data_IF_272954794728
#
_entry.id   IF_272954794728
#
_cell.length_a   1.000
_cell.length_b   1.000
_cell.length_c   1.000
_cell.angle_alpha   90.00
_cell.angle_beta   90.00
_cell.angle_gamma   90.00
#
_symmetry.space_group_name_H-M   'P 1'
#
loop_
_entity.id
_entity.type
_entity.pdbx_description
1 polymer ?
#
# COMPACT_ATOMS: atom_id res chain seq x y z
N UNK A 1 22.12 -23.75 5.24
CA UNK A 1 21.63 -22.45 4.87
C UNK A 1 20.71 -21.26 5.83
N UNK A 2 21.29 -20.52 6.05
CA UNK A 2 19.78 -20.16 7.59
C UNK A 2 19.09 -19.07 6.00
N UNK A 3 17.64 -19.76 6.34
CA UNK A 3 16.54 -18.99 5.26
C UNK A 3 15.59 -17.79 6.67
N UNK A 4 14.82 -17.29 6.01
CA UNK A 4 14.21 -16.15 6.42
C UNK A 4 13.00 -16.99 7.12
N UNK A 5 12.24 -16.73 8.07
CA UNK A 5 11.32 -17.02 8.69
C UNK A 5 10.28 -15.80 8.34
N UNK A 6 9.10 -15.90 8.24
CA UNK A 6 7.72 -15.75 8.62
C UNK A 6 6.60 -16.29 9.53
N UNK A 7 6.44 -15.19 10.52
CA UNK A 7 5.30 -15.27 11.42
C UNK A 7 4.35 -14.92 11.35
N UNK A 8 3.35 -15.36 11.42
CA UNK A 8 1.67 -15.00 11.28
C UNK A 8 0.71 -15.71 10.77
N UNK A 9 -0.36 -15.47 10.48
CA UNK A 9 -1.43 -16.53 10.07
C UNK A 9 -2.01 -16.42 8.60
N UNK A 10 -1.35 -16.91 7.69
CA UNK A 10 -1.27 -17.36 5.75
C UNK A 10 -2.90 -16.26 6.10
N UNK A 11 -4.04 -16.64 6.42
CA UNK A 11 -5.33 -16.04 6.50
C UNK A 11 -5.22 -14.35 6.53
N UNK A 12 -4.70 -14.14 6.97
CA UNK A 12 -4.26 -12.30 7.05
C UNK A 12 -3.74 -12.09 5.48
N UNK A 13 -4.52 -10.82 5.10
CA UNK A 13 -3.68 -10.16 4.08
C UNK A 13 -2.07 -9.92 4.06
N UNK A 14 -1.29 -9.59 4.78
CA UNK A 14 -0.23 -8.84 5.61
C UNK A 14 0.53 -10.17 5.38
N UNK A 15 -0.24 -11.35 6.36
CA UNK A 15 1.18 -12.53 5.77
C UNK A 15 1.41 -12.95 4.39
N UNK A 16 -0.20 -12.87 3.77
CA UNK A 16 -0.13 -13.67 2.68
C UNK A 16 0.49 -12.84 1.58
N UNK A 17 0.73 -11.18 1.40
CA UNK A 17 1.13 -10.63 0.85
C UNK A 17 2.28 -11.26 1.48
N UNK A 18 3.16 -10.69 2.36
CA UNK A 18 4.39 -10.72 2.80
C UNK A 18 5.00 -12.40 1.58
N UNK A 19 4.47 -13.50 2.06
CA UNK A 19 4.36 -14.86 1.55
C UNK A 19 4.54 -14.83 0.42
N UNK A 20 3.81 -14.01 -0.33
CA UNK A 20 3.62 -13.91 -2.14
C UNK A 20 4.65 -13.29 -2.54
N UNK A 21 5.49 -11.94 -2.29
CA UNK A 21 6.26 -10.56 -2.54
C UNK A 21 7.72 -11.69 -2.11
N UNK A 22 7.83 -12.95 -1.04
CA UNK A 22 8.96 -13.22 -0.71
C UNK A 22 9.33 -14.67 -2.29
N UNK A 23 7.76 -15.04 -2.32
CA UNK A 23 7.66 -16.42 -3.91
C UNK A 23 8.17 -15.67 -4.83
N UNK A 24 7.78 -14.40 -5.18
CA UNK A 24 8.10 -13.38 -6.68
C UNK A 24 9.48 -12.86 -6.90
N UNK A 25 10.33 -12.73 -5.63
CA UNK A 25 11.55 -12.53 -5.33
C UNK A 25 12.33 -13.37 -5.12
N UNK A 26 12.17 -14.67 -5.02
CA UNK A 26 13.27 -16.24 -5.15
C UNK A 26 13.37 -16.21 -3.28
N UNK A 27 12.84 -15.58 -2.80
CA UNK A 27 13.41 -15.35 -1.29
C UNK A 27 13.39 -16.33 -0.23
N UNK A 28 13.72 -17.81 -0.59
CA UNK A 28 13.68 -18.91 0.45
C UNK A 28 13.21 -18.02 1.78
N UNK A 29 11.66 -18.43 2.20
CA UNK A 29 11.07 -18.88 3.83
C UNK A 29 10.72 -19.84 4.14
N UNK A 30 10.58 -19.89 5.21
CA UNK A 30 10.57 -20.82 6.24
C UNK A 30 8.97 -20.19 6.75
N UNK A 31 7.43 -20.93 6.48
CA UNK A 31 6.29 -20.55 7.83
C UNK A 31 6.35 -21.12 8.78
N UNK A 32 6.62 -20.00 10.28
CA UNK A 32 6.40 -20.87 11.06
C UNK A 32 5.06 -20.03 12.03
N UNK A 33 4.08 -21.04 12.19
CA UNK A 33 2.29 -21.26 12.84
C UNK A 33 2.73 -20.31 13.84
N UNK A 34 2.03 -19.09 14.32
CA UNK A 34 2.28 -18.17 15.50
C UNK A 34 1.49 -18.92 16.71
N UNK A 35 2.40 -19.54 17.99
CA UNK A 35 2.03 -19.50 19.02
C UNK A 35 1.72 -18.07 19.87
N UNK A 36 0.79 -18.20 20.67
CA UNK A 36 0.71 -16.92 21.55
C UNK A 36 1.63 -16.41 22.82
N UNK A 37 2.68 -17.36 22.81
CA UNK A 37 4.19 -17.23 23.40
C UNK A 37 5.04 -16.37 22.63
N UNK A 38 5.00 -17.08 21.24
CA UNK A 38 5.91 -16.91 20.05
C UNK A 38 5.48 -15.55 19.73
N UNK A 39 4.14 -15.03 19.46
CA UNK A 39 4.00 -13.77 19.06
C UNK A 39 4.44 -13.14 20.14
N UNK A 40 4.26 -12.93 21.55
CA UNK A 40 4.82 -12.12 22.41
C UNK A 40 6.42 -12.00 22.31
N UNK A 41 6.84 -12.88 22.03
CA UNK A 41 8.16 -12.72 21.70
C UNK A 41 8.90 -12.18 20.77
N UNK A 42 8.47 -12.32 19.84
CA UNK A 42 8.42 -11.75 18.46
C UNK A 42 7.88 -9.98 18.60
N UNK A 43 7.05 -9.61 19.35
CA UNK A 43 6.33 -8.22 19.57
C UNK A 43 7.00 -7.68 20.21
N UNK A 44 7.99 -8.29 21.62
CA UNK A 44 8.86 -7.65 22.87
C UNK A 44 10.17 -7.31 21.59
N UNK A 45 10.94 -8.49 20.86
CA UNK A 45 11.61 -7.74 19.92
C UNK A 45 11.91 -6.92 18.98
N UNK A 46 10.46 -7.18 18.32
CA UNK A 46 10.26 -5.95 16.66
C UNK A 46 9.84 -4.64 17.34
N UNK A 47 9.44 -4.63 18.79
CA UNK A 47 8.68 -3.39 18.92
C UNK A 47 7.51 -3.01 19.03
N UNK A 48 6.59 -4.16 18.15
CA UNK A 48 5.39 -3.80 17.89
C UNK A 48 4.26 -5.10 18.57
N UNK A 49 2.96 -5.01 18.50
CA UNK A 49 2.46 -6.46 19.49
C UNK A 49 2.16 -6.92 18.63
N UNK A 50 1.73 -6.58 16.76
CA UNK A 50 1.27 -7.29 15.97
C UNK A 50 1.98 -7.74 14.80
N UNK A 51 2.23 -8.51 14.07
CA UNK A 51 2.94 -9.07 13.19
C UNK A 51 2.01 -9.01 11.50
N UNK A 52 2.60 -9.04 10.35
CA UNK A 52 3.54 -10.49 10.56
C UNK A 52 4.85 -10.12 10.69
N UNK A 53 5.57 -11.04 11.05
CA UNK A 53 6.65 -10.64 11.23
C UNK A 53 7.92 -11.70 10.41
N UNK A 54 8.96 -11.23 10.16
CA UNK A 54 10.03 -11.76 9.10
C UNK A 54 11.17 -11.56 10.12
N UNK A 55 11.36 -13.04 10.26
CA UNK A 55 13.12 -13.04 11.26
C UNK A 55 14.37 -13.38 9.71
N UNK A 56 15.05 -12.34 9.27
CA UNK A 56 16.12 -12.59 8.89
C UNK A 56 17.28 -13.73 9.10
N UNK A 57 17.97 -14.06 8.25
CA UNK A 57 19.00 -15.16 8.08
C UNK A 57 20.26 -14.42 9.57
N UNK A 58 20.22 -13.84 9.66
CA UNK A 58 21.06 -13.24 10.66
C UNK A 58 20.67 -12.91 12.18
N UNK A 59 19.68 -13.10 12.11
CA UNK A 59 18.49 -13.25 13.41
C UNK A 59 17.50 -12.15 14.13
N UNK A 60 17.69 -10.90 13.25
CA UNK A 60 16.87 -9.48 12.86
C UNK A 60 15.52 -9.97 13.03
N UNK A 61 14.38 -9.64 13.60
CA UNK A 61 13.07 -9.30 13.81
C UNK A 61 12.84 -8.83 13.19
N UNK A 62 11.99 -8.31 11.97
CA UNK A 62 11.42 -6.69 11.79
C UNK A 62 9.55 -7.35 11.82
N UNK A 63 9.13 -6.38 11.87
CA UNK A 63 7.57 -5.98 11.77
C UNK A 63 7.01 -4.99 10.89
N UNK A 64 5.76 -5.01 10.90
CA UNK A 64 4.99 -4.27 9.94
C UNK A 64 5.09 -4.28 8.45
N UNK A 65 4.01 -4.78 7.58
CA UNK A 65 4.27 -5.53 6.72
C UNK A 65 5.37 -4.27 5.69
N UNK A 66 4.37 -2.88 5.52
CA UNK A 66 5.22 -1.82 4.67
C UNK A 66 6.53 -1.82 5.25
N UNK A 67 7.70 -1.96 6.16
CA UNK A 67 8.51 -1.81 6.43
C UNK A 67 9.10 -3.18 5.94
N UNK A 68 8.50 -4.30 6.42
CA UNK A 68 9.11 -5.17 5.77
C UNK A 68 9.66 -6.06 4.24
N UNK A 69 8.53 -4.71 3.28
CA UNK A 69 8.64 -4.95 1.88
C UNK A 69 10.07 -3.70 1.55
N UNK A 70 9.66 -2.53 1.83
CA UNK A 70 11.05 -1.67 1.95
C UNK A 70 12.25 -2.02 2.19
N UNK A 71 12.64 -3.03 3.14
CA UNK A 71 13.67 -3.92 3.42
C UNK A 71 13.90 -5.33 2.08
N UNK A 72 12.93 -5.59 1.99
CA UNK A 72 12.95 -6.95 1.03
C UNK A 72 13.33 -6.17 -0.73
N UNK A 73 12.40 -5.22 -0.88
CA UNK A 73 12.73 -4.92 -2.21
C UNK A 73 14.43 -3.98 -2.20
N UNK A 74 14.59 -3.09 -0.58
CA UNK A 74 16.29 -2.98 -0.84
C UNK A 74 16.91 -3.49 -0.90
N UNK A 75 16.90 -5.32 -0.30
CA UNK A 75 18.10 -6.32 -0.20
C UNK A 75 18.04 -7.13 -1.51
N UNK A 76 16.48 -7.31 -1.89
CA UNK A 76 16.28 -7.77 -3.23
C UNK A 76 15.92 -7.17 -4.28
N UNK A 77 16.75 -6.38 -4.98
CA UNK A 77 16.19 -5.45 -5.80
C UNK A 77 15.49 -6.02 -7.41
N UNK A 78 16.11 -7.27 -7.86
CA UNK A 78 15.82 -8.02 -8.32
C UNK A 78 14.73 -9.11 -8.36
N UNK A 79 13.62 -9.61 -8.58
CA UNK A 79 12.44 -7.94 -10.05
C UNK A 79 12.20 -7.00 -9.45
N UNK A 80 12.96 -5.96 -9.50
CA UNK A 80 12.04 -4.83 -9.07
C UNK A 80 10.49 -4.59 -9.06
N UNK A 81 9.74 -4.51 -7.78
CA UNK A 81 8.53 -4.15 -7.56
C UNK A 81 7.92 -2.59 -7.81
N UNK A 82 8.91 -1.91 -7.60
CA UNK A 82 8.90 -0.48 -7.03
C UNK A 82 9.71 0.34 -8.66
N UNK A 83 8.35 0.76 -9.04
CA UNK A 83 9.00 1.45 -10.27
C UNK A 83 9.87 2.70 -10.16
N UNK A 84 11.31 2.79 -10.75
CA UNK A 84 12.24 3.14 -11.31
C UNK A 84 11.94 4.57 -11.74
N UNK A 85 10.84 4.93 -12.31
CA UNK A 85 10.16 6.16 -12.57
C UNK A 85 9.71 6.88 -11.79
N UNK A 86 9.68 8.46 -11.71
CA UNK A 86 9.41 8.89 -10.92
C UNK A 86 7.94 9.24 -10.60
N UNK A 87 7.11 9.66 -11.46
CA UNK A 87 5.67 9.74 -11.37
C UNK A 87 5.02 8.48 -11.21
N UNK A 88 5.65 7.38 -11.69
CA UNK A 88 4.90 6.10 -11.37
C UNK A 88 5.24 5.66 -10.15
N UNK A 89 6.32 5.95 -9.75
CA UNK A 89 6.93 5.52 -8.15
C UNK A 89 5.82 6.24 -7.28
N UNK A 90 5.61 7.75 -7.31
CA UNK A 90 4.75 8.11 -6.59
C UNK A 90 3.36 8.08 -6.91
N UNK A 91 2.43 7.64 -7.73
CA UNK A 91 1.53 7.03 -7.89
C UNK A 91 1.51 5.88 -7.20
N UNK A 92 2.52 5.32 -7.57
CA UNK A 92 2.57 3.77 -6.31
C UNK A 92 2.49 3.86 -5.25
N UNK A 93 3.39 4.87 -4.58
CA UNK A 93 3.11 4.81 -3.22
C UNK A 93 1.42 5.10 -2.71
N UNK A 94 1.01 6.21 -3.21
CA UNK A 94 -0.49 6.83 -2.99
C UNK A 94 -1.42 5.59 -3.12
N UNK A 95 -1.10 4.85 -3.91
CA UNK A 95 -2.11 3.85 -4.51
C UNK A 95 -1.79 2.27 -2.90
N UNK A 96 -0.73 2.53 -2.67
CA UNK A 96 -0.38 1.21 -1.81
C UNK A 96 -0.77 2.10 -0.15
N UNK A 97 -0.58 3.14 0.26
CA UNK A 97 -0.92 4.00 1.10
C UNK A 97 -2.55 3.68 1.09
N UNK A 98 -3.54 3.72 -0.01
CA UNK A 98 -5.10 3.35 0.08
C UNK A 98 -5.07 2.50 0.47
N UNK A 99 -4.65 1.68 -0.35
CA UNK A 99 -4.93 0.05 -0.18
C UNK A 99 -4.49 -0.91 0.96
N UNK A 100 -3.56 -0.35 1.64
CA UNK A 100 -3.46 -0.49 3.27
C UNK A 100 -4.23 -0.05 4.15
N UNK A 101 -4.47 1.04 4.31
CA UNK A 101 -5.26 2.21 5.02
C UNK A 101 -6.42 2.30 5.16
N UNK A 102 -6.85 2.12 3.90
CA UNK A 102 -7.81 2.80 3.60
C UNK A 102 -9.31 2.18 3.06
N UNK A 103 -8.88 1.46 2.28
CA UNK A 103 -9.54 0.83 1.09
C UNK A 103 -10.34 -0.65 1.97
N UNK A 104 -9.75 -1.15 3.16
CA UNK A 104 -10.30 -1.56 3.83
C UNK A 104 -11.57 -1.06 5.03
N UNK A 105 -11.50 -0.25 5.11
CA UNK A 105 -12.05 0.77 5.89
C UNK A 105 -13.07 1.09 5.04
N UNK A 106 -13.32 0.88 3.93
CA UNK A 106 -13.85 1.48 2.73
C UNK A 106 -15.67 1.50 3.13
N UNK A 107 -16.39 2.85 2.90
CA UNK A 107 -17.61 2.26 3.43
C UNK A 107 -18.56 1.01 2.78
N UNK A 108 -19.19 0.42 3.55
CA UNK A 108 -19.80 -0.73 3.37
C UNK A 108 -20.65 -1.25 1.90
N UNK A 109 -20.35 0.24 0.99
CA UNK A 109 -21.91 0.37 0.28
C UNK A 109 -21.30 0.30 -1.33
N UNK A 110 -19.85 0.38 -1.87
CA UNK A 110 -20.02 0.32 -3.08
C UNK A 110 -19.20 -0.56 -3.97
N UNK A 111 -19.56 -1.49 -4.49
CA UNK A 111 -19.21 -2.63 -5.47
C UNK A 111 -18.65 -1.49 -6.80
N UNK A 112 -19.23 -0.52 -6.71
CA UNK A 112 -18.63 0.33 -7.73
C UNK A 112 -16.85 0.48 -8.06
N UNK A 113 -15.97 0.94 -6.83
CA UNK A 113 -14.79 0.80 -6.74
C UNK A 113 -14.27 0.03 -7.07
N UNK A 114 -14.11 -1.61 -6.66
CA UNK A 114 -13.98 -2.95 -7.34
C UNK A 114 -14.17 -3.09 -8.69
N UNK A 115 -15.50 -2.59 -9.07
CA UNK A 115 -15.80 -3.03 -10.77
C UNK A 115 -14.85 -1.77 -11.29
N UNK A 116 -15.03 -0.43 -11.18
CA UNK A 116 -14.03 0.24 -11.78
C UNK A 116 -12.43 -0.47 -11.70
N UNK A 117 -11.92 -1.22 -10.98
CA UNK A 117 -10.84 -1.82 -10.32
C UNK A 117 -10.78 -2.56 -11.15
N UNK A 118 -11.82 -3.46 -11.23
CA UNK A 118 -11.68 -4.65 -12.37
C UNK A 118 -11.68 -4.14 -14.12
N UNK A 119 -12.27 -3.41 -14.38
CA UNK A 119 -12.01 -2.64 -15.77
C UNK A 119 -11.20 -1.87 -16.00
N UNK A 120 -9.94 -1.67 -15.09
CA UNK A 120 -8.77 -0.75 -14.76
C UNK A 120 -8.10 -2.26 -16.03
N UNK A 121 -8.11 -3.08 -14.76
CA UNK A 121 -7.30 -4.29 -14.55
C UNK A 121 -7.25 -5.26 -15.62
N UNK A 122 -8.56 -4.96 -16.29
CA UNK A 122 -9.23 -5.58 -17.91
C UNK A 122 -8.76 -4.82 -19.00
N UNK A 123 -8.29 -3.69 -18.65
CA UNK A 123 -7.65 -2.81 -19.85
C UNK A 123 -6.05 -2.78 -19.85
N UNK A 124 -5.45 -2.08 -18.80
CA UNK A 124 -4.35 -1.78 -18.53
C UNK A 124 -2.99 -3.28 -17.83
N UNK A 125 -3.74 -4.35 -17.34
CA UNK A 125 -2.57 -5.00 -17.30
C UNK A 125 -3.03 -5.04 -15.63
N UNK A 126 -1.93 -4.35 -15.07
CA UNK A 126 -2.19 -4.08 -13.68
C UNK A 126 -2.26 -2.93 -12.95
N UNK A 127 -2.10 -2.44 -11.86
CA UNK A 127 -2.37 -1.09 -11.44
C UNK A 127 -1.60 0.16 -12.03
N UNK A 128 -0.67 -0.10 -11.95
CA UNK A 128 0.28 0.98 -13.31
C UNK A 128 0.49 0.51 -14.27
N UNK A 129 -0.02 -1.21 -15.28
CA UNK A 129 -0.19 -1.40 -16.59
C UNK A 129 0.37 -2.55 -16.87
N UNK A 130 1.13 -3.05 -18.02
CA UNK A 130 1.32 -4.14 -18.25
C UNK A 130 1.91 -4.95 -17.45
N UNK A 131 3.26 -3.97 -16.52
CA UNK A 131 4.11 -4.93 -15.50
C UNK A 131 3.30 -4.52 -13.90
N UNK A 132 3.20 -5.69 -13.07
CA UNK A 132 2.86 -5.72 -12.11
C UNK A 132 3.86 -4.94 -11.26
N UNK A 133 3.36 -4.47 -9.80
CA UNK A 133 4.37 -3.42 -8.97
C UNK A 133 3.58 -4.17 -7.73
N UNK A 134 4.64 -4.04 -6.44
CA UNK A 134 4.23 -4.50 -4.71
C UNK A 134 2.46 -3.76 -4.53
N UNK A 135 2.31 -2.81 -5.34
CA UNK A 135 1.06 -2.43 -5.06
C UNK A 135 -0.42 -3.33 -5.44
N UNK A 136 -0.18 -4.62 -6.09
CA UNK A 136 -0.85 -5.28 -6.78
C UNK A 136 -0.60 -6.86 -6.17
N UNK A 137 0.66 -6.66 -5.88
CA UNK A 137 0.63 -8.08 -4.43
C UNK A 137 -0.22 -7.66 -3.11
N UNK A 138 -0.56 -6.28 -2.82
CA UNK A 138 -1.21 -5.86 -1.73
C UNK A 138 -2.47 -5.77 -1.50
N UNK A 139 -3.06 -5.20 -2.94
CA UNK A 139 -4.53 -5.54 -3.64
C UNK A 139 -4.73 -6.64 -3.89
N UNK A 140 -3.76 -8.22 -4.42
CA UNK A 140 -4.22 -9.56 -4.46
C UNK A 140 -4.51 -9.90 -3.02
N UNK A 141 -3.02 -9.96 -1.80
CA UNK A 141 -3.69 -10.08 -0.84
C UNK A 141 -4.81 -9.97 -0.23
N UNK A 142 -5.23 -8.38 -0.11
CA UNK A 142 -6.37 -8.23 0.80
C UNK A 142 -7.92 -8.78 -0.28
N UNK A 143 -8.05 -8.86 -1.81
CA UNK A 143 -8.74 -9.37 -2.17
C UNK A 143 -9.16 -10.84 -1.45
N UNK A 144 -7.87 -11.73 -1.44
CA UNK A 144 -7.93 -13.39 -0.90
C UNK A 144 -8.36 -13.34 -0.23
N UNK A 145 -7.64 -12.35 1.08
CA UNK A 145 -8.14 -13.00 2.95
C UNK A 145 -9.58 -11.54 3.07
N UNK A 146 -9.94 -11.35 2.43
CA UNK A 146 -10.96 -10.74 3.29
C UNK A 146 -12.15 -10.13 2.36
N UNK A 147 -12.13 -10.31 0.79
CA UNK A 147 -13.23 -10.50 -0.03
C UNK A 147 -13.77 -11.80 -0.39
N UNK A 148 -12.63 -12.17 -1.49
CA UNK A 148 -13.01 -13.41 -2.13
C UNK A 148 -13.04 -14.53 -0.85
N UNK A 149 -13.19 -14.89 -0.03
CA UNK A 149 -13.47 -15.53 1.40
C UNK A 149 -15.05 -15.90 1.14
N UNK A 150 -15.52 -14.66 0.76
CA UNK A 150 -16.96 -14.63 0.81
C UNK A 150 -17.65 -14.86 -0.45
N UNK A 151 -18.21 -15.95 -0.40
CA UNK A 151 -18.71 -16.51 -1.93
C UNK A 151 -19.74 -15.35 -2.92
N UNK A 152 -20.51 -15.28 -1.75
CA UNK A 152 -21.70 -13.77 -2.69
C UNK A 152 -20.43 -12.53 -3.29
N UNK A 153 -19.37 -12.42 -2.59
CA UNK A 153 -18.91 -11.22 -3.43
C UNK A 153 -18.34 -11.78 -4.27
N UNK A 154 -17.17 -13.36 -4.40
CA UNK A 154 -16.81 -14.05 -5.10
C UNK A 154 -18.06 -14.06 -6.65
N UNK A 155 -19.04 -14.49 -6.23
CA UNK A 155 -19.59 -14.82 -7.21
C UNK A 155 -20.38 -13.18 -8.19
N UNK A 156 -20.12 -11.83 -7.47
CA UNK A 156 -20.45 -10.69 -8.12
C UNK A 156 -18.98 -10.43 -8.41
N UNK A 157 -18.02 -10.75 -7.99
CA UNK A 157 -16.78 -10.65 -9.04
C UNK A 157 -16.16 -10.39 -10.22
N UNK A 158 -17.03 -12.52 -10.05
CA UNK A 158 -16.57 -13.18 -11.27
C UNK A 158 -17.32 -12.73 -12.74
N UNK A 159 -18.84 -11.96 -12.10
CA UNK A 159 -19.44 -11.63 -12.96
C UNK A 159 -18.78 -10.13 -13.76
N UNK A 160 -18.53 -9.03 -12.95
CA UNK A 160 -18.85 -7.83 -13.15
C UNK A 160 -16.91 -7.29 -13.03
N UNK A 161 -16.15 -7.74 -12.11
CA UNK A 161 -14.79 -7.65 -12.31
C UNK A 161 -13.95 -8.67 -12.23
N UNK A 162 -13.78 -9.52 -12.89
CA UNK A 162 -13.41 -11.36 -13.04
C UNK A 162 -11.55 -10.86 -12.97
N UNK A 163 -11.18 -9.94 -13.16
CA UNK A 163 -9.64 -9.91 -13.29
C UNK A 163 -9.41 -9.24 -11.95
N UNK A 164 -10.29 -9.17 -10.90
CA UNK A 164 -10.05 -8.87 -9.45
C UNK A 164 -9.85 -10.67 -9.05
N UNK A 165 -10.83 -11.60 -9.71
CA UNK A 165 -10.41 -13.02 -8.73
C UNK A 165 -9.49 -13.59 -9.30
N UNK A 166 -9.52 -13.25 -10.93
CA UNK A 166 -7.80 -14.01 -11.03
C UNK A 166 -6.36 -13.46 -10.67
N UNK A 167 -6.21 -12.39 -10.07
CA UNK A 167 -5.09 -11.28 -10.03
C UNK A 167 -4.36 -12.37 -9.14
N UNK A 168 -4.73 -12.67 -7.77
CA UNK A 168 -3.75 -13.81 -6.90
C UNK A 168 -3.42 -14.95 -8.24
N UNK A 169 -3.95 -15.73 -8.87
CA UNK A 169 -3.38 -16.74 -9.44
C UNK A 169 -2.46 -16.31 -10.92
N UNK A 170 -3.14 -15.04 -11.42
CA UNK A 170 -2.23 -14.14 -12.66
C UNK A 170 -0.88 -13.72 -11.56
N UNK A 171 -0.72 -13.14 -10.57
CA UNK A 171 0.56 -12.67 -10.24
C UNK A 171 1.86 -14.46 -9.73
N UNK A 172 0.83 -15.16 -9.25
CA UNK A 172 1.86 -16.17 -9.20
C UNK A 172 2.53 -16.58 -10.48
N UNK A 173 1.68 -16.93 -11.24
CA UNK A 173 2.10 -17.18 -12.60
C UNK A 173 3.02 -16.85 -13.68
N UNK A 174 3.53 -15.56 -13.15
CA UNK A 174 4.32 -14.52 -13.51
C UNK A 174 5.80 -14.78 -13.52
N UNK A 175 6.30 -15.05 -14.56
CA UNK A 175 7.57 -14.94 -14.61
C UNK A 175 7.89 -13.01 -14.59
N UNK A 176 8.67 -12.75 -13.44
CA UNK A 176 9.11 -11.31 -14.09
C UNK A 176 10.61 -10.91 -14.69
N UNK A 177 10.47 -10.12 -16.17
CA UNK A 177 11.44 -9.77 -16.66
C UNK A 177 12.22 -8.77 -15.94
N UNK A 178 13.50 -8.79 -15.64
CA UNK A 178 14.61 -7.85 -15.62
C UNK A 178 14.69 -6.33 -16.88
N UNK A 179 13.78 -6.67 -17.83
CA UNK A 179 14.42 -6.01 -18.99
C UNK A 179 13.53 -5.15 -19.70
N UNK A 180 12.32 -4.90 -19.55
CA UNK A 180 10.85 -3.99 -19.89
C UNK A 180 11.21 -2.33 -19.39
N UNK A 181 11.49 -2.30 -20.52
CA UNK A 181 11.89 -0.70 -20.06
C UNK A 181 10.72 0.09 -20.21
N UNK A 182 9.69 0.48 -19.17
CA UNK A 182 8.58 0.79 -18.96
C UNK A 182 8.69 2.90 -18.85
N UNK A 183 7.70 3.28 -19.80
CA UNK A 183 7.77 4.61 -19.70
C UNK A 183 7.61 5.61 -18.37
N UNK A 184 7.42 7.11 -17.65
CA UNK A 184 7.10 7.42 -16.58
C UNK A 184 5.52 7.93 -17.00
N UNK A 185 4.95 7.36 -17.58
CA UNK A 185 3.20 7.75 -17.72
C UNK A 185 2.61 6.31 -17.21
N UNK A 186 1.10 6.92 -16.76
CA UNK A 186 0.47 6.04 -16.50
C UNK A 186 -1.06 5.91 -16.89
N UNK A 187 -1.47 4.16 -16.93
CA UNK A 187 -2.67 4.30 -17.67
C UNK A 187 -3.68 5.07 -17.27
N UNK A 188 -4.00 5.65 -18.24
CA UNK A 188 -5.46 6.81 -18.44
C UNK A 188 -6.48 6.13 -17.86
N UNK A 189 -6.73 4.92 -17.89
CA UNK A 189 -8.17 4.39 -16.65
C UNK A 189 -7.49 4.37 -15.37
N UNK A 190 -6.47 5.01 -15.52
CA UNK A 190 -6.40 4.70 -13.63
C UNK A 190 -6.94 6.50 -13.12
N UNK A 191 -6.93 6.93 -13.90
CA UNK A 191 -7.01 8.41 -12.98
C UNK A 191 -8.78 8.53 -12.40
N UNK A 192 -9.38 7.73 -12.87
CA UNK A 192 -10.73 7.83 -12.29
C UNK A 192 -10.91 7.36 -10.87
N UNK A 193 -9.67 5.97 -10.56
CA UNK A 193 -9.19 5.64 -9.49
C UNK A 193 -8.64 6.76 -8.47
N UNK A 194 -7.85 7.04 -9.01
CA UNK A 194 -7.09 8.66 -8.31
C UNK A 194 -8.10 9.64 -8.18
N UNK A 195 -9.36 9.87 -8.52
CA UNK A 195 -10.36 11.08 -8.61
C UNK A 195 -11.07 10.03 -6.95
N UNK A 196 -11.43 8.92 -7.11
CA UNK A 196 -12.05 8.23 -6.28
C UNK A 196 -10.46 8.55 -4.55
N UNK A 197 -9.62 7.87 -4.74
CA UNK A 197 -8.85 8.47 -3.46
C UNK A 197 -8.41 9.58 -3.22
N UNK A 198 -8.62 10.58 -4.14
CA UNK A 198 -8.55 12.08 -3.94
C UNK A 198 -9.77 12.35 -2.83
N UNK A 199 -11.10 11.59 -3.78
CA UNK A 199 -12.42 12.40 -3.02
C UNK A 199 -12.69 11.63 -1.62
N UNK A 200 -11.94 10.54 -1.28
CA UNK A 200 -11.99 9.99 0.00
C UNK A 200 -10.91 9.64 1.06
N UNK A 201 -9.75 9.10 0.87
CA UNK A 201 -8.94 9.20 1.39
C UNK A 201 -8.02 10.50 1.29
N UNK A 202 -7.45 10.84 0.56
CA UNK A 202 -6.78 11.95 0.61
C UNK A 202 -7.54 13.26 1.23
N UNK A 203 -9.02 13.33 1.40
CA UNK A 203 -10.08 14.06 1.81
C UNK A 203 -9.39 13.85 3.58
N UNK A 204 -9.45 12.58 3.47
CA UNK A 204 -9.01 12.24 5.55
C UNK A 204 -8.11 12.40 5.71
N UNK A 205 -7.04 12.15 4.92
CA UNK A 205 -5.63 12.83 4.79
C UNK A 205 -5.48 14.52 5.21
N UNK A 206 -5.98 14.97 4.78
CA UNK A 206 -6.08 16.80 5.08
C UNK A 206 -6.84 16.69 6.36
N UNK A 207 -8.05 16.01 6.91
CA UNK A 207 -8.83 16.41 7.81
C UNK A 207 -8.28 15.79 9.25
N UNK A 208 -7.52 14.50 8.96
CA UNK A 208 -6.49 14.12 10.03
C UNK A 208 -5.20 14.89 10.36
N UNK A 209 -4.77 15.15 9.49
CA UNK A 209 -3.72 16.26 9.63
C UNK A 209 -4.04 17.58 10.80
N UNK A 210 -5.50 18.08 10.21
CA UNK A 210 -5.67 18.99 11.11
C UNK A 210 -6.08 18.83 12.40
N UNK A 211 -7.06 17.06 12.69
CA UNK A 211 -7.24 16.60 13.89
C UNK A 211 -5.84 16.65 14.71
N UNK A 212 -4.92 15.85 13.95
CA UNK A 212 -3.51 15.42 15.01
C UNK A 212 -2.92 16.96 15.32
N UNK A 213 -3.35 18.35 14.65
CA UNK A 213 -2.62 19.13 14.97
C UNK A 213 -3.05 19.96 16.28
N UNK A 214 -4.73 19.82 16.11
CA UNK A 214 -5.47 19.94 17.44
C UNK A 214 -5.44 19.28 18.49
N UNK A 215 -4.87 18.20 18.18
CA UNK A 215 -4.91 16.95 19.40
C UNK A 215 -6.44 16.62 19.42
N UNK A 216 -7.08 16.45 18.82
CA UNK A 216 -8.53 15.48 18.47
C UNK A 216 -7.97 14.02 18.41
N UNK A 217 -9.31 13.47 19.24
CA UNK A 217 -8.96 12.02 18.87
C UNK A 217 -9.64 11.20 17.56
N UNK A 218 -10.56 12.17 17.09
CA UNK A 218 -11.78 11.69 15.55
C UNK A 218 -11.50 13.10 15.03
N UNK A 219 -11.77 12.73 13.16
CA UNK A 219 -11.98 13.18 12.29
C UNK A 219 -13.21 13.23 11.40
N UNK A 220 -13.58 14.46 11.74
CA UNK A 220 -15.20 14.26 11.14
C UNK A 220 -15.18 14.58 9.76
N UNK A 221 -15.75 13.73 8.94
CA UNK A 221 -15.62 13.85 7.70
C UNK A 221 -17.23 13.04 7.12
N UNK A 222 -17.44 13.40 5.54
CA UNK A 222 -18.62 13.29 5.00
C UNK A 222 -18.37 12.50 4.31
N UNK A 223 -18.59 11.23 3.48
CA UNK A 223 -18.25 10.28 2.32
C UNK A 223 -19.17 10.41 1.72
N UNK A 224 -20.10 11.12 1.69
CA UNK A 224 -21.51 10.99 1.09
C UNK A 224 -22.35 10.13 1.48
N UNK A 225 -22.03 9.64 2.86
CA UNK A 225 -23.34 8.56 3.41
C UNK A 225 -23.19 9.74 4.82
N UNK A 226 -23.23 10.74 4.87
CA UNK A 226 -23.60 11.99 5.83
C UNK A 226 -22.38 11.68 6.59
N UNK A 227 -22.02 12.99 7.90
CA UNK A 227 -20.97 13.08 8.77
C UNK A 227 -20.51 11.72 9.61
N UNK A 228 -19.40 11.64 9.81
CA UNK A 228 -19.03 10.41 10.48
C UNK A 228 -17.57 10.40 10.94
N UNK A 229 -17.29 10.09 12.42
CA UNK A 229 -16.12 10.92 13.31
C UNK A 229 -15.40 9.50 13.07
N UNK A 230 -14.40 9.57 12.39
CA UNK A 230 -13.29 8.82 12.27
C UNK A 230 -12.09 8.32 12.95
N UNK A 231 -11.42 7.79 13.96
CA UNK A 231 -10.48 7.65 14.49
C UNK A 231 -9.19 8.45 13.66
N UNK A 232 -8.65 8.85 14.35
CA UNK A 232 -7.03 9.71 13.58
C UNK A 232 -6.19 8.72 13.27
N UNK A 233 -5.20 8.52 12.27
CA UNK A 233 -4.30 7.78 12.36
C UNK A 233 -2.86 8.59 12.03
N UNK A 234 -2.44 8.10 13.47
CA UNK A 234 -0.74 8.95 13.33
C UNK A 234 0.25 7.91 12.10
N UNK A 235 0.02 6.85 11.47
CA UNK A 235 0.82 5.98 10.49
C UNK A 235 0.44 6.90 9.15
N UNK A 236 -0.64 7.13 9.01
CA UNK A 236 -1.49 7.91 7.52
C UNK A 236 -0.51 8.80 7.31
N UNK A 237 -0.33 9.76 8.82
CA UNK A 237 0.40 11.15 8.57
C UNK A 237 1.71 11.23 8.43
N UNK A 238 2.16 9.88 9.01
CA UNK A 238 4.15 9.27 8.78
C UNK A 238 4.40 9.21 7.35
N UNK A 239 3.04 8.48 6.69
CA UNK A 239 2.98 7.97 5.42
C UNK A 239 3.18 9.18 4.41
N UNK A 240 2.41 10.34 4.67
CA UNK A 240 1.87 11.45 4.01
C UNK A 240 3.06 12.56 4.07
N UNK A 241 3.52 12.46 5.26
CA UNK A 241 4.67 13.37 5.38
C UNK A 241 6.10 12.50 4.65
N UNK A 242 6.22 11.43 4.33
CA UNK A 242 7.42 10.70 3.95
C UNK A 242 7.12 11.26 2.40
N UNK A 243 6.08 10.97 1.84
CA UNK A 243 5.38 11.10 0.45
C UNK A 243 5.69 12.72 -0.16
N UNK A 244 5.61 13.42 0.83
CA UNK A 244 5.83 14.92 0.82
C UNK A 244 6.84 15.09 0.55
N UNK A 245 8.01 14.56 1.16
CA UNK A 245 9.31 14.86 1.47
C UNK A 245 10.22 14.42 -0.05
N UNK A 246 9.29 12.87 -0.01
CA UNK A 246 10.13 12.54 -1.51
C UNK A 246 9.67 13.42 -2.42
N UNK A 247 8.76 14.32 -3.02
CA UNK A 247 7.82 14.69 -3.75
C UNK A 247 9.00 16.10 -3.74
N UNK A 248 9.35 16.80 -2.72
CA UNK A 248 10.18 17.82 -2.33
C UNK A 248 11.49 17.59 -2.58
N UNK A 249 12.13 16.81 -2.51
CA UNK A 249 13.34 16.47 -3.46
C UNK A 249 13.14 15.94 -4.79
N UNK A 250 12.31 15.97 -6.01
CA UNK A 250 12.37 15.71 -7.09
C UNK A 250 13.10 16.85 -7.79
N UNK A 251 13.45 16.49 -8.82
CA UNK A 251 14.07 18.12 -10.03
C UNK A 251 12.77 19.12 -9.98
N UNK A 252 12.82 20.66 -10.35
CA UNK A 252 12.02 20.85 -10.91
C UNK A 252 11.30 20.03 -11.87
N UNK A 253 11.62 19.79 -13.04
CA UNK A 253 11.05 19.19 -13.96
C UNK A 253 9.81 18.42 -13.69
N UNK A 254 10.58 17.41 -13.37
CA UNK A 254 9.72 15.68 -12.52
C UNK A 254 8.73 16.20 -11.23
N UNK A 255 9.04 16.91 -10.64
CA UNK A 255 7.82 17.73 -9.68
C UNK A 255 6.49 18.41 -10.48
N UNK A 256 7.11 19.09 -11.46
CA UNK A 256 5.79 19.85 -12.32
C UNK A 256 5.42 18.67 -13.23
N UNK A 257 5.63 17.72 -13.58
CA UNK A 257 5.17 16.71 -14.02
C UNK A 257 3.54 15.63 -13.04
N UNK A 258 4.65 15.81 -11.82
CA UNK A 258 4.00 15.05 -10.66
C UNK A 258 2.74 15.83 -10.35
N UNK A 259 2.73 16.96 -9.60
CA UNK A 259 1.83 17.93 -9.66
C UNK A 259 0.87 18.25 -10.86
N UNK A 260 1.30 18.18 -12.30
CA UNK A 260 0.44 18.48 -13.28
C UNK A 260 -0.61 17.20 -13.63
N UNK A 261 -0.07 15.88 -12.88
CA UNK A 261 -0.91 14.20 -12.61
C UNK A 261 -1.62 14.02 -11.93
N UNK A 262 -1.42 15.30 -10.50
CA UNK A 262 -2.24 14.75 -9.03
C UNK A 262 -3.21 16.07 -9.23
N UNK A 263 -2.73 17.41 -9.43
CA UNK A 263 -4.02 18.54 -9.09
C UNK A 263 -4.88 18.35 -9.94
N UNK A 264 -5.16 17.85 -11.02
CA UNK A 264 -6.57 17.86 -11.75
C UNK A 264 -7.54 16.75 -11.32
N UNK A 265 -6.86 15.86 -10.63
CA UNK A 265 -7.70 14.67 -9.79
C UNK A 265 -7.91 14.88 -8.31
N UNK A 266 -7.34 15.97 -8.11
CA UNK A 266 -7.35 16.18 -6.80
C UNK A 266 -6.50 15.79 -5.39
N UNK A 267 -5.25 14.85 -5.51
CA UNK A 267 -4.57 13.83 -4.85
C UNK A 267 -3.68 14.79 -4.63
N UNK A 268 -3.55 15.93 -4.89
CA UNK A 268 -2.11 16.99 -4.57
C UNK A 268 -2.22 17.54 -3.33
N UNK A 269 -3.06 18.11 -2.81
CA UNK A 269 -3.06 19.00 -1.67
C UNK A 269 -2.72 18.86 -0.76
N UNK A 270 -3.44 17.45 0.21
CA UNK A 270 -2.90 16.68 1.40
C UNK A 270 -1.27 16.57 1.24
N UNK A 271 -0.64 16.04 0.63
CA UNK A 271 0.76 15.62 0.12
C UNK A 271 1.53 17.37 0.42
N UNK A 272 0.92 18.72 0.04
CA UNK A 272 2.10 19.51 0.09
C UNK A 272 1.65 20.29 1.94
N UNK A 273 0.69 19.49 2.43
CA UNK A 273 0.53 20.24 3.93
C UNK A 273 2.06 19.94 4.70
N UNK A 274 2.26 21.23 5.61
CA UNK A 274 3.01 20.66 6.57
C UNK A 274 3.18 19.29 7.53
N UNK A 275 4.11 18.72 8.10
CA UNK A 275 3.89 17.71 8.86
C UNK A 275 3.11 18.12 10.49
N UNK A 276 2.29 17.46 10.42
CA UNK A 276 1.53 17.55 12.01
C UNK A 276 2.42 17.25 13.15
N UNK A 277 2.82 16.01 12.79
CA UNK A 277 3.98 15.43 13.86
C UNK A 277 5.47 15.60 14.01
N UNK A 278 5.40 16.70 15.18
CA UNK A 278 6.59 17.44 15.59
C UNK A 278 7.35 16.40 16.27
N UNK A 279 7.58 14.96 16.43
CA UNK A 279 8.60 14.41 16.89
C UNK A 279 9.50 13.97 15.92
N UNK A 280 10.69 14.89 15.22
CA UNK A 280 11.68 15.14 14.20
C UNK A 280 13.13 14.97 15.74
N UNK A 281 13.49 13.56 15.58
CA UNK A 281 14.99 13.76 16.43
C UNK A 281 15.12 14.64 16.19
N UNK A 282 15.62 15.71 17.29
CA UNK A 282 16.91 16.74 17.03
C UNK A 282 18.36 16.09 16.63
N UNK A 283 18.59 14.66 16.71
CA UNK A 283 19.99 14.71 16.24
C UNK A 283 20.01 13.70 14.59
N UNK A 284 18.77 13.88 13.75
CA UNK A 284 18.05 13.45 12.83
C UNK A 284 18.62 14.21 11.76
N UNK A 285 19.68 14.28 10.70
CA UNK A 285 19.82 15.40 10.13
C UNK A 285 19.03 15.94 8.76
N UNK A 286 18.02 14.78 8.91
CA UNK A 286 17.16 14.87 7.71
C UNK A 286 16.17 15.53 8.09
N UNK A 287 16.11 16.30 9.54
CA UNK A 287 14.72 17.51 9.79
C UNK A 287 15.54 18.64 9.23
N UNK A 288 15.20 18.81 7.78
CA UNK A 288 14.61 20.37 7.13
C UNK A 288 13.43 20.15 6.66
#
# INVERSE_FOLDING_TARGET
MERYAIYGDLATRETLTLASVLHVKGVAADYIEETASLSLALASRAGREEGPFLRTPEGFVLANLHSILEFIERVYPDPSLVPTKPVRRICLRLIEDWLELWLPHWPRRSWGTLERLGAHLGSAGFLLGRRPTRADWILAGWLESEVLVHAQARLHLEREAPRLVSLGEDLLARELSLSEEVDDAIPISLLGILEEIATDYHAYLAHNHQALKEHEETVPIDLGLGLQALPIQKVAESRRIDLGREIAELDRPIRKRVTELLEPVGAWHALTLPPALTEMDPQDPRSL
#
